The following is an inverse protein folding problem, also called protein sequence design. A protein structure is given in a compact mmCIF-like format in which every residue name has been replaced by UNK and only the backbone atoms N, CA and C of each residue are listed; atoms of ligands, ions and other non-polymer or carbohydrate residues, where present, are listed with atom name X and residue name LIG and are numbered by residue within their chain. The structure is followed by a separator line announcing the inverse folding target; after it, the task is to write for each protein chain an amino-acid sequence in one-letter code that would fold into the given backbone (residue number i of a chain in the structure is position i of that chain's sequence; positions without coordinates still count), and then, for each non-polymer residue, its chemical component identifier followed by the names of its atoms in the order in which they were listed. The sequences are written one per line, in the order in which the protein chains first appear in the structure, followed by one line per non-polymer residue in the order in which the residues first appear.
data_IF_346670747931
#
_entry.id   IF_346670747931
#
_cell.length_a   1.000
_cell.length_b   1.000
_cell.length_c   1.000
_cell.angle_alpha   90.00
_cell.angle_beta   90.00
_cell.angle_gamma   90.00
#
_symmetry.space_group_name_H-M   'P 1'
#
loop_
_entity.id
_entity.type
_entity.pdbx_description
1 polymer ?
#
# COMPACT_ATOMS: atom_id res chain seq x y z
N UNK A 1 6.67 -3.80 -23.96
CA UNK A 1 6.85 -3.06 -23.04
C UNK A 1 6.37 -3.58 -21.68
N UNK A 2 7.49 -3.02 -20.87
CA UNK A 2 7.36 -3.62 -19.25
C UNK A 2 6.37 -2.96 -18.21
N UNK A 3 5.80 -3.59 -17.19
CA UNK A 3 4.77 -2.89 -16.70
C UNK A 3 4.73 -3.83 -15.41
N UNK A 4 5.15 -2.72 -14.37
CA UNK A 4 4.98 -2.95 -12.73
C UNK A 4 3.80 -2.64 -12.41
N UNK A 5 2.80 -3.71 -11.89
CA UNK A 5 1.59 -3.31 -10.83
C UNK A 5 2.00 -3.55 -9.51
N UNK A 6 1.75 -2.19 -8.53
CA UNK A 6 2.03 -2.18 -6.95
C UNK A 6 0.22 -2.83 -6.59
N UNK A 7 0.44 -3.98 -5.94
CA UNK A 7 -0.96 -4.38 -5.73
C UNK A 7 -1.21 -4.31 -4.15
N UNK A 8 -1.91 -3.38 -3.98
CA UNK A 8 -2.90 -3.47 -2.00
C UNK A 8 -3.77 -4.64 -2.02
N UNK A 9 -3.59 -5.72 -1.11
CA UNK A 9 -4.18 -6.47 -0.54
C UNK A 9 -4.58 -6.52 0.83
N UNK A 10 -6.14 -7.09 0.68
CA UNK A 10 -6.59 -6.72 2.01
C UNK A 10 -7.36 -7.87 2.36
N UNK A 11 -8.52 -7.81 3.20
CA UNK A 11 -9.04 -9.44 3.18
C UNK A 11 -10.00 -9.91 3.19
N UNK A 12 -10.58 -9.44 1.99
CA UNK A 12 -11.57 -9.64 0.83
C UNK A 12 -11.80 -11.14 0.75
N UNK A 13 -10.45 -11.48 0.34
CA UNK A 13 -11.11 -12.76 0.27
C UNK A 13 -11.64 -13.90 1.33
N UNK A 14 -11.25 -13.56 2.63
CA UNK A 14 -11.93 -14.38 3.78
C UNK A 14 -13.07 -13.78 4.08
N UNK A 15 -13.53 -12.33 3.84
CA UNK A 15 -15.05 -11.75 3.78
C UNK A 15 -15.92 -12.67 3.08
N UNK A 16 -15.89 -13.03 1.72
CA UNK A 16 -16.04 -13.41 0.69
C UNK A 16 -16.21 -14.57 1.13
N UNK A 17 -15.22 -15.76 1.28
CA UNK A 17 -15.44 -16.90 1.69
C UNK A 17 -16.48 -17.21 2.77
N UNK A 18 -16.18 -16.84 4.19
CA UNK A 18 -16.92 -16.84 5.03
C UNK A 18 -18.44 -16.45 4.75
N UNK A 19 -19.12 -15.77 3.45
CA UNK A 19 -20.19 -15.33 3.46
C UNK A 19 -20.35 -16.82 1.77
N UNK A 20 -19.76 -16.89 1.55
CA UNK A 20 -20.00 -17.81 0.20
C UNK A 20 -20.53 -19.95 0.63
N UNK A 21 -19.35 -19.66 1.76
CA UNK A 21 -19.18 -20.89 2.39
C UNK A 21 -19.06 -21.14 3.70
N UNK A 22 -20.32 -20.85 4.10
CA UNK A 22 -20.51 -20.39 5.77
C UNK A 22 -19.74 -21.16 6.71
N UNK A 23 -20.28 -22.54 6.39
CA UNK A 23 -20.32 -24.03 7.09
C UNK A 23 -18.94 -24.71 7.21
N UNK A 24 -18.18 -24.25 6.24
CA UNK A 24 -16.83 -25.08 5.90
C UNK A 24 -16.00 -23.80 6.53
N UNK A 25 -16.32 -22.47 6.80
CA UNK A 25 -15.66 -21.13 6.98
C UNK A 25 -15.35 -21.57 8.69
N UNK A 26 -17.10 -22.01 9.11
CA UNK A 26 -17.25 -21.95 10.83
C UNK A 26 -16.50 -23.90 11.14
N UNK A 27 -16.47 -24.65 10.53
CA UNK A 27 -15.77 -26.37 10.54
C UNK A 27 -14.01 -25.07 10.59
N UNK A 28 -13.67 -24.71 9.33
CA UNK A 28 -12.21 -24.10 9.49
C UNK A 28 -11.99 -22.94 10.57
N UNK A 29 -13.02 -22.36 11.48
CA UNK A 29 -12.78 -21.56 12.63
C UNK A 29 -12.03 -20.43 11.61
N UNK A 30 -12.49 -20.06 10.90
CA UNK A 30 -12.04 -18.45 10.19
C UNK A 30 -13.28 -17.63 9.35
N UNK A 31 -14.47 -18.13 10.39
CA UNK A 31 -15.82 -16.97 9.86
C UNK A 31 -15.49 -15.80 10.17
N UNK A 32 -14.50 -15.46 11.12
CA UNK A 32 -14.38 -13.81 11.63
C UNK A 32 -13.25 -13.47 11.10
N UNK A 33 -12.26 -13.83 10.79
CA UNK A 33 -10.84 -13.92 10.30
C UNK A 33 -10.61 -12.82 9.14
N UNK A 34 -11.52 -12.90 8.29
CA UNK A 34 -11.67 -11.07 7.21
C UNK A 34 -11.79 -9.34 8.41
N UNK A 35 -12.44 -10.05 9.71
CA UNK A 35 -12.82 -8.50 10.36
C UNK A 35 -11.77 -8.42 12.11
N UNK A 36 -10.59 -9.39 11.64
CA UNK A 36 -9.71 -9.45 13.10
C UNK A 36 -9.25 -7.79 13.57
N UNK A 37 -8.75 -7.23 14.26
CA UNK A 37 -8.16 -6.20 14.83
C UNK A 37 -6.69 -6.58 14.66
N UNK A 38 -5.11 -5.94 14.20
CA UNK A 38 -4.30 -6.41 14.37
C UNK A 38 -3.71 -6.94 15.49
N UNK A 39 -4.55 -6.48 16.60
CA UNK A 39 -3.99 -6.98 18.01
C UNK A 39 -4.60 -8.71 18.53
N UNK A 40 -5.55 -9.03 17.76
CA UNK A 40 -6.09 -10.21 17.93
C UNK A 40 -5.71 -11.26 17.55
N UNK A 41 -5.81 -12.81 18.88
CA UNK A 41 -4.73 -13.59 18.80
C UNK A 41 -4.53 -14.81 17.99
N UNK A 42 -5.99 -14.70 17.21
CA UNK A 42 -6.26 -15.58 15.82
C UNK A 42 -5.14 -14.99 14.70
N UNK A 43 -4.90 -13.91 14.83
CA UNK A 43 -3.85 -13.22 13.72
C UNK A 43 -2.64 -14.12 13.46
N UNK A 44 -1.91 -14.66 14.76
CA UNK A 44 -1.08 -15.78 14.91
C UNK A 44 -1.38 -16.78 14.22
N UNK A 45 -2.63 -17.23 14.26
CA UNK A 45 -3.04 -18.73 13.39
C UNK A 45 -3.51 -18.71 12.19
N UNK A 46 -3.73 -17.03 11.74
CA UNK A 46 -3.80 -16.97 10.64
C UNK A 46 -2.34 -16.96 9.63
N UNK A 47 -1.38 -15.93 10.28
CA UNK A 47 0.02 -16.24 9.50
C UNK A 47 0.40 -17.92 9.50
N UNK A 48 0.32 -18.58 10.65
CA UNK A 48 0.61 -20.21 10.46
C UNK A 48 0.35 -21.02 9.47
N UNK A 49 -1.31 -20.03 9.15
CA UNK A 49 -1.54 -21.02 8.16
C UNK A 49 -0.80 -20.28 6.23
N UNK A 50 -0.72 -19.70 6.42
CA UNK A 50 -0.04 -18.79 5.36
C UNK A 50 0.72 -19.65 4.25
N UNK A 51 0.65 -20.72 4.13
CA UNK A 51 1.29 -21.76 3.65
C UNK A 51 0.47 -22.52 3.03
N UNK A 52 1.52 -23.53 1.52
CA UNK A 52 0.77 -24.85 1.05
C UNK A 52 0.60 -26.17 2.31
N UNK A 53 -0.48 -26.70 2.13
CA UNK A 53 -0.67 -27.97 3.18
C UNK A 53 -1.31 -27.71 4.25
N UNK A 54 -1.60 -26.04 4.57
CA UNK A 54 -2.20 -25.96 5.22
C UNK A 54 -3.95 -26.25 5.00
N UNK A 55 -4.50 -26.97 5.79
CA UNK A 55 -6.05 -27.24 5.12
C UNK A 55 -7.24 -25.82 4.81
N UNK A 56 -6.27 -24.82 5.79
CA UNK A 56 -7.25 -23.15 5.23
C UNK A 56 -6.68 -22.93 4.17
N UNK A 57 -5.04 -22.86 4.22
CA UNK A 57 -4.81 -22.29 2.50
C UNK A 57 -4.90 -22.58 1.33
N UNK A 58 -4.75 -23.69 1.28
CA UNK A 58 -5.49 -25.02 0.41
C UNK A 58 -6.75 -25.01 0.03
N UNK A 59 -7.58 -24.74 0.73
CA UNK A 59 -9.04 -24.22 0.28
C UNK A 59 -9.47 -22.84 -0.10
N UNK A 60 -8.73 -21.91 1.07
CA UNK A 60 -8.61 -20.77 0.78
C UNK A 60 -8.46 -20.08 -1.38
N UNK A 61 -7.39 -20.84 -1.60
CA UNK A 61 -6.97 -20.81 -2.67
C UNK A 61 -7.33 -21.30 -4.09
N UNK A 62 -8.04 -22.75 -3.67
CA UNK A 62 -8.58 -23.41 -4.58
C UNK A 62 -10.12 -22.24 -4.51
N UNK A 63 -10.65 -21.84 -3.85
CA UNK A 63 -11.82 -21.21 -3.87
C UNK A 63 -11.19 -19.82 -4.69
N UNK A 64 -10.18 -19.09 -4.26
CA UNK A 64 -9.83 -18.06 -5.33
C UNK A 64 -9.22 -18.55 -6.74
N UNK A 65 -9.00 -19.72 -6.83
CA UNK A 65 -8.76 -20.18 -8.05
C UNK A 65 -10.06 -20.62 -9.20
N UNK A 66 -10.91 -20.98 -8.41
CA UNK A 66 -12.29 -20.87 -9.06
C UNK A 66 -12.91 -19.91 -9.29
N UNK A 67 -12.73 -19.25 -8.79
CA UNK A 67 -13.77 -17.66 -8.94
C UNK A 67 -13.18 -16.35 -8.47
N UNK A 68 -11.66 -15.91 -8.95
CA UNK A 68 -11.15 -15.01 -8.73
C UNK A 68 -11.50 -13.68 -8.71
N UNK A 69 -12.80 -13.17 -9.23
CA UNK A 69 -12.81 -11.92 -9.74
C UNK A 69 -14.25 -11.91 -8.47
N UNK A 70 -15.06 -12.88 -8.02
CA UNK A 70 -15.76 -12.80 -6.79
C UNK A 70 -14.88 -13.03 -5.35
N UNK A 71 -14.11 -13.41 -5.40
CA UNK A 71 -13.33 -14.40 -4.33
C UNK A 71 -12.60 -12.76 -3.68
N UNK A 72 -12.12 -11.81 -4.40
CA UNK A 72 -11.04 -10.91 -4.74
C UNK A 72 -11.31 -9.66 -5.02
N UNK A 73 -11.47 -8.36 -4.59
CA UNK A 73 -11.42 -7.51 -5.06
C UNK A 73 -9.91 -6.60 -5.87
N UNK A 74 -9.00 -6.93 -5.28
CA UNK A 74 -8.30 -6.52 -5.87
C UNK A 74 -7.86 -7.56 -7.08
N UNK A 75 -7.42 -9.03 -7.07
CA UNK A 75 -7.74 -9.56 -7.79
C UNK A 75 -8.91 -9.36 -9.60
N UNK A 76 -10.36 -9.04 -9.31
CA UNK A 76 -11.20 -8.88 -10.09
C UNK A 76 -10.41 -7.17 -10.75
N UNK A 77 -10.07 -6.31 -10.00
CA UNK A 77 -9.17 -5.10 -10.78
C UNK A 77 -8.01 -5.11 -11.22
N UNK A 78 -7.65 -6.18 -11.49
CA UNK A 78 -6.29 -6.42 -11.52
C UNK A 78 -6.37 -7.27 -13.23
N UNK A 79 -7.08 -8.29 -12.89
CA UNK A 79 -7.32 -8.84 -14.27
C UNK A 79 -8.16 -8.00 -15.45
N UNK A 80 -9.37 -7.14 -14.98
CA UNK A 80 -10.36 -6.25 -16.25
C UNK A 80 -9.31 -5.45 -16.38
N UNK A 81 -8.35 -4.49 -15.34
CA UNK A 81 -7.40 -3.74 -15.88
C UNK A 81 -6.31 -3.77 -16.78
N UNK A 82 -6.04 -4.70 -16.85
CA UNK A 82 -5.13 -5.63 -17.40
C UNK A 82 -5.33 -6.04 -18.86
N UNK A 83 -6.64 -6.57 -18.87
CA UNK A 83 -6.93 -6.61 -20.19
C UNK A 83 -7.61 -5.55 -20.97
N UNK A 84 -8.07 -4.21 -20.72
CA UNK A 84 -8.22 -2.77 -21.24
C UNK A 84 -6.72 -2.08 -21.41
N UNK A 85 -5.49 -2.41 -20.68
CA UNK A 85 -4.77 -1.49 -20.44
C UNK A 85 -2.75 -2.29 -19.66
N UNK A 86 -3.23 -2.98 -20.65
CA UNK A 86 -2.09 -4.27 -19.97
C UNK A 86 -1.44 -4.36 -21.37
N UNK A 87 0.29 -5.01 -21.13
CA UNK A 87 0.82 -5.69 -22.15
C UNK A 87 -0.05 -6.89 -23.14
N UNK A 88 0.95 -6.84 -24.27
CA UNK A 88 0.05 -8.40 -24.88
C UNK A 88 0.44 -9.38 -24.21
N UNK A 89 1.43 -9.34 -23.60
CA UNK A 89 2.34 -10.40 -23.06
C UNK A 89 2.13 -10.78 -21.36
N UNK A 90 2.04 -12.13 -21.53
CA UNK A 90 2.37 -11.65 -19.26
C UNK A 90 3.49 -11.79 -19.05
N UNK A 91 5.06 -12.01 -20.03
CA UNK A 91 6.04 -11.84 -19.60
C UNK A 91 6.53 -10.34 -19.31
N UNK A 92 5.36 -9.32 -19.78
CA UNK A 92 6.01 -8.11 -19.80
C UNK A 92 5.09 -7.42 -18.45
N UNK A 93 4.59 -8.57 -17.89
CA UNK A 93 3.85 -7.83 -16.62
C UNK A 93 4.66 -8.24 -15.09
N UNK A 94 5.21 -7.38 -14.47
CA UNK A 94 5.52 -7.69 -12.76
C UNK A 94 4.83 -7.28 -11.98
N UNK A 95 4.38 -8.14 -10.94
CA UNK A 95 3.53 -7.53 -9.75
C UNK A 95 4.25 -7.44 -8.61
N UNK A 96 4.12 -6.74 -7.07
CA UNK A 96 4.03 -6.42 -6.12
C UNK A 96 3.31 -6.46 -5.24
N UNK A 97 2.90 -7.11 -4.31
CA UNK A 97 1.85 -7.72 -3.30
C UNK A 97 2.16 -6.62 -2.13
N UNK A 98 1.31 -5.73 -1.64
CA UNK A 98 1.82 -4.78 -0.62
C UNK A 98 0.25 -5.41 0.78
N UNK A 99 0.67 -5.83 1.63
CA UNK A 99 -0.43 -6.42 2.75
C UNK A 99 -0.02 -5.09 4.06
N UNK A 100 -1.40 -5.11 4.61
CA UNK A 100 -1.47 -4.76 6.06
C UNK A 100 -0.31 -5.66 7.16
N UNK A 101 0.79 -5.16 7.52
CA UNK A 101 1.36 -6.22 8.81
C UNK A 101 0.75 -7.34 9.59
N UNK A 102 -0.54 -7.61 9.10
CA UNK A 102 -1.11 -8.69 9.90
C UNK A 102 -1.27 -10.05 9.35
N UNK A 103 -1.52 -10.87 10.31
CA UNK A 103 -1.59 -12.17 10.08
C UNK A 103 -2.82 -12.69 8.64
N UNK A 104 -4.18 -12.25 8.97
CA UNK A 104 -4.66 -11.88 7.94
C UNK A 104 -4.27 -11.59 6.42
N UNK A 105 -3.88 -10.29 6.51
CA UNK A 105 -3.31 -10.00 5.37
C UNK A 105 -2.49 -10.99 4.61
N UNK A 106 -1.48 -10.95 5.56
CA UNK A 106 -0.43 -11.88 5.09
C UNK A 106 -0.71 -13.22 4.52
N UNK A 107 -1.86 -13.77 5.25
CA UNK A 107 -2.69 -15.13 4.74
C UNK A 107 -3.08 -14.86 3.40
N UNK A 108 -3.73 -13.52 3.10
CA UNK A 108 -4.36 -13.31 1.58
C UNK A 108 -3.56 -13.24 0.60
N UNK A 109 -2.58 -12.30 1.21
CA UNK A 109 -1.56 -11.99 -0.05
C UNK A 109 -0.62 -13.22 -0.37
N UNK A 110 -0.27 -14.38 0.13
CA UNK A 110 0.10 -15.48 0.04
C UNK A 110 -0.87 -16.17 -0.72
N UNK A 111 -1.83 -16.18 -0.68
CA UNK A 111 -2.88 -16.55 -1.14
C UNK A 111 -3.30 -15.88 -2.96
N UNK A 112 -3.04 -14.62 -3.14
CA UNK A 112 -3.09 -13.89 -4.01
C UNK A 112 -1.64 -14.08 -5.09
N UNK A 113 -0.54 -14.11 -4.24
CA UNK A 113 0.78 -14.72 -4.60
C UNK A 113 0.61 -15.91 -5.30
N UNK A 114 0.02 -17.05 -4.72
CA UNK A 114 0.06 -18.25 -5.11
C UNK A 114 -0.66 -18.30 -6.84
N UNK A 115 -2.08 -18.00 -6.45
CA UNK A 115 -2.57 -17.96 -7.76
C UNK A 115 -2.31 -16.84 -8.38
N UNK A 116 -1.47 -15.89 -8.70
CA UNK A 116 -0.72 -15.11 -9.79
C UNK A 116 0.28 -15.99 -10.47
N UNK A 117 1.21 -16.47 -9.33
CA UNK A 117 1.97 -17.33 -9.81
C UNK A 117 1.67 -18.50 -10.76
N UNK A 118 0.69 -18.82 -10.37
CA UNK A 118 0.16 -20.37 -11.29
C UNK A 118 -0.33 -19.62 -12.31
N UNK A 119 -0.87 -18.70 -12.32
CA UNK A 119 -1.12 -18.20 -13.78
C UNK A 119 -0.17 -17.84 -14.77
N UNK A 120 1.23 -17.68 -14.63
CA UNK A 120 2.35 -17.50 -14.80
C UNK A 120 3.12 -15.63 -14.84
N UNK A 121 2.49 -15.41 -13.88
CA UNK A 121 2.58 -13.68 -13.72
C UNK A 121 3.98 -14.18 -13.12
N UNK A 122 5.09 -12.89 -13.01
CA UNK A 122 6.33 -12.60 -12.15
C UNK A 122 5.52 -12.00 -11.11
N UNK A 123 5.42 -12.38 -10.03
CA UNK A 123 4.96 -12.20 -8.66
C UNK A 123 5.86 -11.80 -7.44
N UNK A 124 6.56 -11.02 -6.78
CA UNK A 124 7.08 -10.53 -5.99
C UNK A 124 6.36 -11.51 -4.58
N UNK A 125 7.34 -12.05 -3.74
CA UNK A 125 6.34 -12.16 -2.38
C UNK A 125 6.38 -11.08 -1.50
N UNK A 126 4.71 -11.03 -1.15
CA UNK A 126 3.86 -10.54 -0.34
C UNK A 126 4.85 -9.07 0.72
N UNK A 127 5.31 -7.82 0.56
CA UNK A 127 5.88 -7.38 1.32
C UNK A 127 4.59 -6.62 2.33
N UNK A 128 5.24 -7.00 3.76
CA UNK A 128 4.16 -6.09 4.59
C UNK A 128 4.15 -4.95 4.65
N UNK A 129 3.16 -3.65 5.36
CA UNK A 129 3.72 -2.85 5.61
C UNK A 129 3.32 -2.58 6.66
N UNK A 130 4.09 -1.85 7.81
CA UNK A 130 3.83 -1.80 8.63
C UNK A 130 2.73 -1.04 9.42
N UNK A 131 2.52 -0.55 10.57
CA UNK A 131 2.17 0.49 11.49
C UNK A 131 0.62 1.12 10.99
N UNK A 132 -0.27 0.36 10.01
CA UNK A 132 -1.65 0.64 10.03
C UNK A 132 -2.60 -0.12 10.81
N UNK A 133 -3.48 0.51 11.17
CA UNK A 133 -4.19 -0.37 12.32
C UNK A 133 -3.57 -0.18 13.64
N UNK A 134 -3.01 -0.14 14.14
CA UNK A 134 -2.13 0.15 15.54
C UNK A 134 -2.54 1.57 16.00
N UNK A 135 -3.44 2.32 15.73
CA UNK A 135 -3.74 3.93 16.44
C UNK A 135 -2.97 5.12 15.91
N UNK A 136 -3.30 5.96 16.38
CA UNK A 136 -3.20 7.48 15.81
C UNK A 136 -1.58 7.21 15.90
N UNK A 137 -0.82 6.84 17.32
CA UNK A 137 0.44 7.08 17.44
C UNK A 137 1.32 6.40 16.64
N UNK A 138 1.00 5.63 15.80
CA UNK A 138 1.65 4.75 14.57
C UNK A 138 1.48 5.39 13.36
N UNK A 139 0.62 6.37 13.23
CA UNK A 139 0.48 6.93 12.09
C UNK A 139 1.33 7.06 11.25
N UNK A 140 2.38 8.18 11.56
CA UNK A 140 3.73 8.70 11.17
C UNK A 140 4.77 7.34 10.49
N UNK A 141 4.95 6.14 11.61
CA UNK A 141 5.14 5.27 11.37
C UNK A 141 4.90 4.39 10.30
N UNK A 142 3.72 4.40 10.00
CA UNK A 142 2.82 3.46 9.02
C UNK A 142 3.06 4.54 7.59
N UNK A 143 2.59 5.55 7.49
CA UNK A 143 3.07 6.38 6.13
C UNK A 143 4.54 6.48 6.15
N UNK A 144 5.73 6.31 6.92
CA UNK A 144 6.96 6.67 6.46
C UNK A 144 7.51 5.01 5.80
N UNK A 145 6.47 4.05 6.32
CA UNK A 145 6.81 2.60 6.19
C UNK A 145 6.16 2.21 4.67
N UNK A 146 4.96 2.75 4.20
CA UNK A 146 4.18 2.85 2.97
C UNK A 146 5.16 3.65 1.50
N UNK A 147 5.52 5.04 2.26
CA UNK A 147 6.69 5.63 1.35
C UNK A 147 8.03 4.69 1.03
N UNK A 148 8.27 3.97 1.87
CA UNK A 148 9.47 2.96 1.72
C UNK A 148 9.11 2.08 0.36
N UNK A 149 8.42 1.26 0.76
CA UNK A 149 7.61 0.16 0.28
C UNK A 149 6.90 0.49 -1.18
N UNK A 150 6.00 1.35 -1.60
CA UNK A 150 5.48 2.04 -2.25
C UNK A 150 6.24 2.79 -3.09
N UNK A 151 6.81 3.96 -3.06
CA UNK A 151 7.50 5.21 -3.77
C UNK A 151 8.74 4.48 -3.71
N UNK A 152 9.50 3.85 -3.03
CA UNK A 152 10.60 3.67 -3.73
C UNK A 152 10.47 2.59 -4.66
N UNK A 153 9.47 1.59 -4.62
CA UNK A 153 9.00 0.61 -6.03
C UNK A 153 8.79 1.49 -7.14
N UNK A 154 7.79 2.67 -6.68
CA UNK A 154 7.32 3.19 -7.94
C UNK A 154 8.90 3.84 -8.71
N UNK A 155 9.36 4.44 -7.88
CA UNK A 155 10.36 5.78 -8.13
C UNK A 155 11.75 4.45 -9.06
N UNK A 156 12.01 3.66 -7.79
CA UNK A 156 12.98 2.26 -8.62
C UNK A 156 12.51 1.69 -10.25
N UNK A 157 11.25 1.12 -10.56
CA UNK A 157 10.70 0.72 -11.69
C UNK A 157 10.68 1.44 -12.68
N UNK A 158 10.05 3.21 -12.02
CA UNK A 158 9.99 4.10 -13.51
C UNK A 158 11.21 4.45 -13.95
N UNK A 159 12.71 4.14 -13.02
CA UNK A 159 14.11 4.95 -13.28
C UNK A 159 14.36 3.32 -14.32
N UNK A 160 13.97 1.93 -14.07
CA UNK A 160 14.04 0.73 -15.33
C UNK A 160 13.48 1.16 -16.41
N UNK A 161 12.66 2.11 -16.28
CA UNK A 161 11.78 2.37 -17.97
C UNK A 161 10.74 1.28 -17.84
N UNK A 162 10.10 0.71 -16.53
CA UNK A 162 9.08 -0.01 -16.77
C UNK A 162 7.14 1.13 -16.43
N UNK A 163 6.45 1.28 -17.45
CA UNK A 163 4.81 1.83 -16.44
C UNK A 163 4.75 1.31 -15.18
N UNK A 164 4.29 2.42 -14.61
CA UNK A 164 4.10 1.78 -12.93
C UNK A 164 2.60 2.32 -13.04
N UNK A 165 1.50 0.62 -12.76
CA UNK A 165 0.13 1.08 -12.38
C UNK A 165 -0.05 0.98 -10.91
N UNK A 166 -0.52 1.16 -10.34
CA UNK A 166 -1.37 1.21 -8.74
C UNK A 166 -2.57 0.58 -8.67
N UNK A 167 -2.91 -0.24 -8.14
CA UNK A 167 -4.22 -0.52 -7.59
C UNK A 167 -4.43 -0.35 -6.39
N UNK A 168 -5.57 0.68 -6.20
CA UNK A 168 -5.67 1.21 -5.40
C UNK A 168 -7.07 0.96 -4.29
N UNK A 169 -7.66 -0.85 -5.19
CA UNK A 169 -8.63 -0.98 -4.71
C UNK A 169 -8.63 -1.85 -2.89
N UNK A 170 -7.62 -2.30 -2.29
CA UNK A 170 -7.91 -2.46 -0.82
C UNK A 170 -6.94 -1.88 0.04
N UNK A 171 -7.76 -1.81 1.26
CA UNK A 171 -6.88 -0.97 2.29
C UNK A 171 -7.76 0.14 2.17
N UNK A 172 -7.33 0.70 3.47
CA UNK A 172 -8.05 1.61 4.61
C UNK A 172 -8.51 3.10 3.52
N UNK A 173 -9.22 3.62 3.76
CA UNK A 173 -9.52 5.25 2.37
C UNK A 173 -7.95 6.08 3.04
N UNK A 174 -7.77 6.20 4.29
CA UNK A 174 -7.16 7.24 4.41
C UNK A 174 -5.62 6.73 3.53
N UNK A 175 -5.20 5.29 3.75
CA UNK A 175 -4.36 4.63 3.22
C UNK A 175 -4.30 4.63 1.72
N UNK A 176 -5.06 4.45 1.01
CA UNK A 176 -5.32 4.28 -0.14
C UNK A 176 -5.27 5.49 -0.86
N UNK A 177 -5.72 6.51 -0.28
CA UNK A 177 -5.30 8.35 -0.82
C UNK A 177 -4.22 8.64 -0.56
N UNK A 178 -3.74 8.15 0.52
CA UNK A 178 -1.99 9.11 0.64
C UNK A 178 -0.86 7.86 -0.25
N UNK A 179 -0.95 6.59 -0.89
CA UNK A 179 -0.50 5.69 -1.28
C UNK A 179 -0.73 6.52 -2.67
N UNK A 180 -1.62 7.31 -3.52
CA UNK A 180 -2.90 7.51 -4.39
C UNK A 180 -1.69 8.80 -4.61
N UNK A 181 -1.65 9.73 -3.76
CA UNK A 181 -0.92 11.54 -4.03
C UNK A 181 0.60 10.92 -4.00
N UNK A 182 1.44 9.95 -3.35
CA UNK A 182 2.65 9.41 -3.64
C UNK A 182 3.15 8.93 -4.48
N UNK A 183 2.67 7.95 -5.05
CA UNK A 183 2.46 7.61 -6.22
C UNK A 183 2.28 8.72 -7.61
N UNK A 184 1.26 9.15 -7.61
CA UNK A 184 1.73 10.59 -8.35
C UNK A 184 2.68 11.30 -8.56
N UNK A 185 2.93 11.68 -7.53
CA UNK A 185 4.82 12.65 -7.16
C UNK A 185 5.53 11.51 -7.26
N UNK A 186 5.82 10.29 -7.16
CA UNK A 186 7.00 9.06 -7.76
C UNK A 186 6.72 9.02 -9.31
N UNK A 187 5.77 9.55 -10.15
CA UNK A 187 5.61 9.40 -11.26
C UNK A 187 4.96 8.05 -11.97
N UNK A 188 4.06 7.48 -11.03
CA UNK A 188 2.99 6.29 -11.89
C UNK A 188 2.22 7.01 -12.79
N UNK A 189 2.09 6.01 -13.68
CA UNK A 189 1.57 6.15 -14.95
C UNK A 189 0.03 6.03 -14.93
N UNK A 190 -0.84 4.80 -14.11
CA UNK A 190 -2.21 4.89 -13.80
C UNK A 190 -2.17 4.53 -12.32
N UNK A 191 -3.21 5.20 -11.93
CA UNK A 191 -3.90 4.80 -10.29
C UNK A 191 -5.13 4.20 -10.66
N UNK A 192 -5.42 3.07 -9.96
CA UNK A 192 -7.08 2.14 -10.72
C UNK A 192 -7.40 1.89 -9.54
N UNK A 193 -8.91 1.49 -9.22
CA UNK A 193 -9.58 1.05 -8.17
C UNK A 193 -11.13 -0.05 -9.13
N UNK A 194 -10.96 -1.23 -8.19
CA UNK A 194 -12.36 -1.31 -9.11
C UNK A 194 -13.79 -1.02 -7.70
N UNK A 195 -15.04 -0.11 -8.26
CA UNK A 195 -15.99 0.52 -7.29
C UNK A 195 -17.22 -1.17 -7.23
N UNK A 196 -17.59 -1.13 -5.45
CA UNK A 196 -18.26 -2.12 -5.43
C UNK A 196 -19.83 -2.27 -5.90
N UNK A 197 -19.91 -0.81 -5.97
CA UNK A 197 -21.51 -1.25 -6.50
C UNK A 197 -21.68 -1.32 -8.13
N UNK A 198 -20.94 -1.08 -9.12
CA UNK A 198 -20.87 -0.89 -10.34
C UNK A 198 -19.98 -2.26 -11.05
N UNK A 199 -18.61 -2.41 -10.26
CA UNK A 199 -18.28 -3.83 -10.09
C UNK A 199 -17.20 -3.31 -11.47
N UNK A 200 -17.09 -2.37 -12.11
CA UNK A 200 -15.42 -1.79 -13.30
C UNK A 200 -14.79 -1.09 -12.67
N UNK A 201 -13.36 -1.66 -13.27
CA UNK A 201 -12.46 -0.55 -13.01
C UNK A 201 -12.56 0.97 -13.72
N UNK A 202 -12.20 1.63 -12.75
CA UNK A 202 -12.00 2.72 -12.92
C UNK A 202 -10.48 3.23 -12.88
N UNK A 203 -10.12 3.86 -14.22
CA UNK A 203 -8.84 4.66 -13.81
C UNK A 203 -8.99 6.02 -13.45
N UNK A 204 -8.04 6.53 -12.01
CA UNK A 204 -7.89 7.73 -11.78
C UNK A 204 -7.86 8.90 -12.90
N UNK A 205 -8.14 9.82 -12.87
CA UNK A 205 -7.32 10.47 -13.22
C UNK A 205 -5.99 11.26 -12.78
N UNK A 206 -5.02 11.22 -13.38
CA UNK A 206 -3.84 11.84 -12.70
C UNK A 206 -3.24 12.93 -12.78
N UNK A 207 -2.90 13.38 -11.69
CA UNK A 207 -2.82 15.26 -11.92
C UNK A 207 -1.04 15.22 -11.73
N UNK A 208 -0.37 15.61 -12.75
CA UNK A 208 1.33 15.72 -12.61
C UNK A 208 1.83 16.76 -11.44
N UNK A 209 1.32 16.00 -10.66
CA UNK A 209 1.85 16.78 -9.08
C UNK A 209 3.34 16.66 -8.74
N UNK A 210 4.36 17.49 -8.25
CA UNK A 210 5.42 17.03 -7.95
C UNK A 210 5.66 18.18 -6.17
N UNK A 211 6.68 17.82 -5.88
CA UNK A 211 6.89 18.74 -4.20
C UNK A 211 7.47 19.77 -5.16
N UNK A 212 7.38 21.14 -4.18
CA UNK A 212 7.41 22.25 -4.74
C UNK A 212 8.69 22.32 -4.73
N UNK A 213 9.25 22.76 -5.33
CA UNK A 213 10.70 22.99 -5.19
C UNK A 213 11.04 23.98 -3.90
N UNK A 214 10.37 25.15 -3.51
CA UNK A 214 10.51 25.84 -2.59
C UNK A 214 10.40 25.26 -0.82
N UNK A 215 9.17 24.30 -1.41
CA UNK A 215 9.01 23.59 -0.34
C UNK A 215 10.27 22.85 0.20
N UNK A 216 11.06 21.59 -0.72
CA UNK A 216 12.04 21.28 -0.88
C UNK A 216 13.08 21.97 -0.15
N UNK A 217 13.68 23.14 -0.75
CA UNK A 217 14.16 23.74 -0.59
C UNK A 217 14.49 24.13 1.33
N UNK A 218 13.33 24.38 1.90
CA UNK A 218 12.93 24.70 3.04
C UNK A 218 13.18 23.30 4.43
N UNK A 219 12.68 22.19 3.52
CA UNK A 219 13.09 21.07 4.31
C UNK A 219 14.62 20.87 4.91
N UNK A 220 15.69 21.47 3.34
CA UNK A 220 17.01 21.55 2.93
C UNK A 220 17.69 22.35 4.22
N UNK A 221 16.88 23.45 4.75
CA UNK A 221 17.56 24.49 6.39
C UNK A 221 16.93 23.72 7.38
N UNK A 222 16.00 22.94 7.56
CA UNK A 222 15.91 22.48 8.98
C UNK A 222 16.04 20.99 8.80
N UNK A 223 16.47 20.29 7.71
CA UNK A 223 17.04 18.71 7.99
C UNK A 223 18.47 18.95 8.84
N UNK A 224 19.27 17.82 9.78
CA UNK A 224 17.93 17.14 10.27
C UNK A 224 17.14 17.75 11.44
N UNK A 225 17.55 18.72 11.24
CA UNK A 225 16.93 19.83 12.97
C UNK A 225 17.49 21.29 12.61
N UNK A 226 16.61 22.36 13.62
CA UNK A 226 17.55 23.47 12.93
C UNK A 226 16.62 23.81 14.46
N UNK A 227 17.16 24.96 14.85
CA UNK A 227 16.61 25.59 16.38
C UNK A 227 15.37 26.29 15.96
N UNK A 228 14.75 26.43 16.87
CA UNK A 228 13.71 27.36 16.70
C UNK A 228 13.63 28.73 16.19
N UNK A 229 14.63 29.32 16.96
CA UNK A 229 14.87 30.58 17.13
C UNK A 229 15.57 31.05 15.39
N UNK A 230 16.20 30.12 15.10
CA UNK A 230 16.63 30.71 13.76
C UNK A 230 16.17 30.50 12.95
N UNK A 231 15.02 29.58 13.13
CA UNK A 231 13.96 28.95 12.16
C UNK A 231 13.03 30.18 12.19
N UNK A 232 12.62 30.77 13.19
CA UNK A 232 11.68 32.26 13.53
C UNK A 232 12.18 33.28 12.27
N UNK A 233 13.71 33.54 12.30
CA UNK A 233 14.25 34.68 11.86
C UNK A 233 14.05 34.32 10.01
N UNK A 234 14.15 32.87 9.87
CA UNK A 234 13.86 32.58 8.59
C UNK A 234 12.77 33.14 7.94
N UNK A 235 11.68 32.27 8.53
CA UNK A 235 10.23 32.10 7.89
C UNK A 235 8.99 32.46 8.95
N UNK A 236 9.25 33.35 10.01
CA UNK A 236 8.49 33.31 10.40
C UNK A 236 7.69 32.53 11.51
N UNK A 237 7.23 32.90 12.78
CA UNK A 237 6.63 32.73 13.91
C UNK A 237 5.33 31.78 12.98
N UNK A 238 4.26 32.56 12.70
CA UNK A 238 3.19 31.91 11.42
C UNK A 238 3.23 31.05 10.72
N UNK A 239 4.49 30.77 9.93
CA UNK A 239 4.61 29.68 8.67
C UNK A 239 5.51 28.74 9.27
N UNK A 240 6.08 28.20 10.83
CA UNK A 240 5.96 27.40 11.62
C UNK A 240 5.10 26.91 12.15
N UNK A 241 3.98 27.65 12.73
CA UNK A 241 2.58 27.45 13.24
C UNK A 241 2.30 26.48 11.99
N UNK A 242 1.87 27.35 11.14
CA UNK A 242 1.17 26.42 9.82
C UNK A 242 1.85 25.17 9.17
N UNK A 243 3.49 25.04 9.17
CA UNK A 243 3.48 23.87 9.16
C UNK A 243 3.98 22.91 10.19
N UNK A 244 3.26 23.16 11.72
CA UNK A 244 3.10 22.28 12.54
C UNK A 244 1.67 21.69 12.47
N UNK A 245 0.51 22.80 12.55
CA UNK A 245 -0.76 22.33 12.10
C UNK A 245 -0.77 21.34 10.81
N UNK A 246 -0.02 21.35 9.99
CA UNK A 246 0.10 20.69 8.77
C UNK A 246 0.89 19.09 8.83
N UNK A 247 0.85 18.96 10.01
CA UNK A 247 2.44 18.17 10.79
C UNK A 247 3.12 17.65 9.54
N UNK A 248 3.81 18.65 9.50
CA UNK A 248 5.48 19.02 8.57
C UNK A 248 6.62 18.69 9.30
N UNK A 249 6.52 19.56 10.26
CA UNK A 249 7.51 19.47 11.32
C UNK A 249 7.08 19.49 12.81
N UNK A 250 8.19 18.82 14.10
CA UNK A 250 7.78 18.61 14.79
C UNK A 250 8.70 19.81 15.58
N UNK A 251 8.32 20.23 17.12
CA UNK A 251 8.91 21.38 17.93
C UNK A 251 9.50 20.73 19.21
N UNK A 252 10.44 20.32 19.76
CA UNK A 252 10.92 19.48 20.67
C UNK A 252 12.38 19.94 21.36
N UNK A 253 11.97 20.63 22.45
CA UNK A 253 13.25 21.51 23.30
C UNK A 253 13.82 22.46 22.39
N UNK A 254 13.26 23.41 21.79
CA UNK A 254 13.92 24.23 21.38
C UNK A 254 14.10 24.18 20.16
N UNK A 255 14.06 22.63 19.39
CA UNK A 255 14.61 22.20 18.04
C UNK A 255 13.22 21.83 17.17
N UNK A 256 13.55 22.14 16.17
CA UNK A 256 12.16 22.08 14.88
C UNK A 256 13.29 20.87 13.87
N UNK A 257 12.07 19.49 14.05
CA UNK A 257 12.62 18.74 12.70
C UNK A 257 11.45 18.51 11.64
N UNK A 258 12.06 17.87 10.95
CA UNK A 258 11.13 17.59 9.85
C UNK A 258 10.28 16.25 10.44
N UNK A 259 8.74 15.79 10.14
CA UNK A 259 7.91 14.81 10.64
C UNK A 259 8.70 13.47 10.00
N UNK A 260 8.39 12.11 10.53
CA UNK A 260 9.42 11.07 9.79
C UNK A 260 8.94 10.90 8.54
N UNK A 261 7.64 10.94 8.30
CA UNK A 261 7.54 10.92 7.08
C UNK A 261 7.86 12.20 6.09
N UNK A 262 7.88 13.08 6.33
CA UNK A 262 8.15 13.84 5.80
C UNK A 262 10.05 13.96 5.24
N UNK A 263 10.86 13.52 6.23
CA UNK A 263 12.29 12.72 6.30
C UNK A 263 12.25 12.04 5.35
N UNK A 264 11.12 11.10 4.84
CA UNK A 264 11.41 10.11 4.06
C UNK A 264 11.02 10.32 2.32
N UNK A 265 9.75 10.94 2.32
CA UNK A 265 9.70 11.80 1.15
C UNK A 265 10.52 12.74 0.68
N UNK A 266 11.22 13.64 1.91
CA UNK A 266 12.45 14.22 1.35
C UNK A 266 13.35 13.67 1.17
N UNK A 267 14.09 12.57 1.47
CA UNK A 267 15.06 11.67 0.99
C UNK A 267 15.01 11.09 0.18
N UNK A 268 14.26 10.61 -0.48
CA UNK A 268 13.94 9.54 -1.40
C UNK A 268 13.31 10.90 -2.95
N UNK A 269 13.16 11.73 -2.42
CA UNK A 269 12.78 12.93 -3.82
C UNK A 269 14.50 13.50 -4.23
N UNK A 270 15.07 13.97 -3.37
CA UNK A 270 16.73 13.83 -3.75
C UNK A 270 17.46 12.41 -3.76
N UNK A 271 17.19 11.87 -3.87
CA UNK A 271 17.92 10.57 -4.12
C UNK A 271 18.91 9.92 -2.88
N UNK A 272 19.02 10.64 -1.95
CA UNK A 272 19.92 10.60 -0.72
C UNK A 272 19.05 9.34 -0.19
N UNK A 273 19.78 8.24 -0.01
CA UNK A 273 19.38 6.73 0.62
C UNK A 273 20.81 5.59 0.64
#
# INVERSE_FOLDING_TARGET
MKVFHVVTVGTAILLNFARTFKDEAEELKISSWGRLPPDHDDQKKAEASAHRGSKVFDRLLEYVNSDPYSASAELNAFYRFTDLYGPSRIEDIEIGLYTTDTGTGYLCGRIVYEHLKSRGYYVNEPVRVRGFGLGASFFDEALSNLIDKIAGVVKSKKNAGYRVYVNATAGFKPETSFATIISMVMGADKVYYIHESFREVVALPLLPITVKEEFLSLIDRIYPHISLADLKDIIGYERIRELEERGVIIIREGRVEPRPWIRKLYTMIKGIG
#
